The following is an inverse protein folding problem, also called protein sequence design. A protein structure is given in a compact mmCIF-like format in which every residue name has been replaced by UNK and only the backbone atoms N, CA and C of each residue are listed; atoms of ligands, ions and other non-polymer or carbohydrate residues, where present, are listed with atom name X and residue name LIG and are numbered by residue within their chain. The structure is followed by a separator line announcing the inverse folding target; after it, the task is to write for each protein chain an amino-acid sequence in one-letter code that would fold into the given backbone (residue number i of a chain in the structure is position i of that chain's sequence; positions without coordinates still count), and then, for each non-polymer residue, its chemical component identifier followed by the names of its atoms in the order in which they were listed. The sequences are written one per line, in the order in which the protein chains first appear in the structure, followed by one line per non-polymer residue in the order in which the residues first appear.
data_IF_370942068794
#
_entry.id   IF_370942068794
#
_cell.length_a   1.000
_cell.length_b   1.000
_cell.length_c   1.000
_cell.angle_alpha   90.00
_cell.angle_beta   90.00
_cell.angle_gamma   90.00
#
_symmetry.space_group_name_H-M   'P 1'
#
loop_
_entity.id
_entity.type
_entity.pdbx_description
1 polymer ?
#
# COMPACT_ATOMS: atom_id res chain seq x y z
N UNK A 1 -13.10 1.47 14.04
CA UNK A 1 -11.75 0.23 13.80
C UNK A 1 -11.94 -0.72 14.66
N UNK A 2 -11.70 -1.89 14.01
CA UNK A 2 -11.32 -3.27 14.63
C UNK A 2 -10.46 -2.97 15.78
N UNK A 3 -10.61 -3.99 16.58
CA UNK A 3 -10.09 -4.43 18.23
C UNK A 3 -8.16 -4.21 18.06
N UNK A 4 -8.03 -4.69 16.56
CA UNK A 4 -6.62 -5.24 16.41
C UNK A 4 -5.80 -4.36 15.07
N UNK A 5 -6.77 -3.03 14.92
CA UNK A 5 -5.99 -2.40 13.65
C UNK A 5 -4.84 -1.83 13.91
N UNK A 6 -3.91 -2.07 12.80
CA UNK A 6 -2.55 -1.92 13.24
C UNK A 6 -1.54 -2.98 13.08
N UNK A 7 -1.68 -4.36 13.80
CA UNK A 7 -0.95 -5.18 13.77
C UNK A 7 -0.55 -6.19 12.56
N UNK A 8 -1.70 -5.98 11.53
CA UNK A 8 -2.10 -7.47 10.67
C UNK A 8 -1.05 -7.14 9.56
N UNK A 9 -0.44 -5.90 9.28
CA UNK A 9 0.21 -5.91 8.09
C UNK A 9 1.74 -6.11 8.19
N UNK A 10 2.05 -5.83 9.66
CA UNK A 10 3.70 -6.57 10.09
C UNK A 10 3.88 -8.42 9.81
N UNK A 11 2.79 -9.30 10.25
CA UNK A 11 2.49 -10.57 9.91
C UNK A 11 2.02 -10.69 8.40
N UNK A 12 1.82 -10.02 7.73
CA UNK A 12 1.87 -10.63 6.12
C UNK A 12 3.03 -10.05 5.42
N UNK A 13 3.54 -8.84 6.28
CA UNK A 13 5.28 -8.89 5.67
C UNK A 13 6.30 -9.40 6.31
N UNK A 14 5.94 -10.54 7.22
CA UNK A 14 6.78 -11.08 7.56
C UNK A 14 7.00 -12.76 6.68
N UNK A 15 6.16 -12.55 5.90
CA UNK A 15 5.51 -13.56 4.90
C UNK A 15 6.70 -13.41 3.79
N UNK A 16 7.00 -11.91 3.52
CA UNK A 16 7.79 -11.37 2.20
C UNK A 16 9.44 -11.39 2.97
N UNK A 17 9.80 -11.59 3.94
CA UNK A 17 10.83 -11.38 4.88
C UNK A 17 10.72 -10.17 6.02
N UNK A 18 11.85 -9.92 6.66
CA UNK A 18 11.76 -8.45 7.69
C UNK A 18 11.74 -7.70 6.99
N UNK A 19 10.51 -7.12 7.56
CA UNK A 19 10.11 -5.38 6.73
C UNK A 19 11.52 -4.86 6.79
N UNK A 20 11.95 -4.58 7.98
CA UNK A 20 13.59 -3.55 7.82
C UNK A 20 14.54 -4.04 7.14
N UNK A 21 14.67 -5.09 6.00
CA UNK A 21 15.24 -5.74 5.11
C UNK A 21 14.88 -4.92 3.89
N UNK A 22 13.31 -4.78 3.63
CA UNK A 22 12.90 -4.43 2.43
C UNK A 22 12.88 -2.59 2.72
N UNK A 23 12.55 -1.97 3.38
CA UNK A 23 12.45 -0.65 4.10
C UNK A 23 13.65 -0.15 4.43
N UNK A 24 14.64 -0.71 4.29
CA UNK A 24 16.10 0.46 4.97
C UNK A 24 17.11 -0.12 3.52
N UNK A 25 18.04 0.52 3.47
CA UNK A 25 18.87 0.11 2.62
C UNK A 25 19.58 -0.79 2.42
N UNK A 26 19.85 -1.59 1.60
CA UNK A 26 20.67 -2.74 1.54
C UNK A 26 21.94 -2.37 2.22
N UNK A 27 23.25 -2.78 1.91
CA UNK A 27 24.94 -2.82 2.09
C UNK A 27 25.29 -2.13 0.54
N UNK A 28 24.57 -2.47 -0.43
CA UNK A 28 24.48 -1.55 -1.12
C UNK A 28 24.06 -0.36 -1.50
N UNK A 29 23.06 -0.31 -0.86
CA UNK A 29 22.09 1.23 -0.70
C UNK A 29 20.98 1.32 -1.18
N UNK A 30 20.65 0.16 -1.41
CA UNK A 30 18.85 -0.01 -2.43
C UNK A 30 18.28 -0.44 -1.31
N UNK A 31 16.47 0.34 -1.54
CA UNK A 31 15.98 0.54 -0.93
C UNK A 31 14.80 -0.46 -1.68
N UNK A 32 14.12 -1.12 -1.41
CA UNK A 32 12.86 -2.30 -2.26
C UNK A 32 12.06 -1.67 -2.23
N UNK A 33 11.44 -0.85 -1.60
CA UNK A 33 10.47 0.28 -1.82
C UNK A 33 10.55 1.44 -1.40
N UNK A 34 10.36 1.93 -2.42
CA UNK A 34 10.32 3.93 -2.62
C UNK A 34 8.93 4.04 -2.83
N UNK A 35 8.01 4.95 -2.21
CA UNK A 35 7.02 5.48 -2.34
C UNK A 35 7.13 6.82 -2.50
N UNK A 36 6.62 7.03 -3.90
CA UNK A 36 6.19 8.51 -4.05
C UNK A 36 4.72 9.69 -4.27
N UNK A 37 4.81 10.07 -3.32
CA UNK A 37 3.07 10.97 -2.61
C UNK A 37 3.72 11.86 -4.01
N UNK A 38 2.51 12.62 -4.55
CA UNK A 38 2.62 13.78 -5.19
C UNK A 38 0.87 14.02 -5.10
N UNK A 39 1.02 15.49 -4.91
CA UNK A 39 -0.43 16.53 -4.59
C UNK A 39 -0.23 17.28 -6.40
N UNK A 40 -1.35 16.39 -6.83
CA UNK A 40 -2.14 17.11 -8.35
C UNK A 40 -2.65 18.42 -8.10
N UNK A 41 -2.65 19.45 -8.24
CA UNK A 41 -3.19 20.97 -8.34
C UNK A 41 -2.88 21.76 -7.36
N UNK A 42 -1.46 21.34 -6.47
CA UNK A 42 -0.70 22.48 -5.91
C UNK A 42 0.20 23.04 -6.58
N UNK A 43 0.39 24.34 -6.09
CA UNK A 43 0.94 25.36 -6.93
C UNK A 43 2.04 25.57 -5.99
N UNK A 44 3.34 25.90 -6.86
CA UNK A 44 4.43 26.46 -5.47
C UNK A 44 4.24 27.39 -5.27
N UNK A 45 4.87 27.80 -3.78
CA UNK A 45 4.19 28.81 -2.82
C UNK A 45 3.00 29.15 -2.51
N UNK A 46 2.11 27.57 -2.33
CA UNK A 46 0.73 28.25 -1.89
C UNK A 46 1.08 27.35 -0.50
N UNK A 47 0.37 28.16 0.35
CA UNK A 47 0.20 27.30 1.66
C UNK A 47 -0.95 26.45 1.33
N UNK A 48 -1.03 25.13 2.32
CA UNK A 48 -2.09 24.26 2.47
C UNK A 48 -2.90 24.19 2.51
N UNK A 49 -3.40 25.81 2.71
CA UNK A 49 -5.14 26.03 3.00
C UNK A 49 -5.75 26.57 2.02
N UNK A 50 -4.14 27.41 1.04
CA UNK A 50 -4.90 27.83 -0.36
C UNK A 50 -4.91 26.95 -1.77
N UNK A 51 -3.65 25.74 -1.29
CA UNK A 51 -3.97 24.69 -2.34
C UNK A 51 -5.16 23.43 -2.13
N UNK A 52 -5.43 23.46 -0.94
CA UNK A 52 -6.72 22.40 -1.09
C UNK A 52 -8.18 23.20 -1.56
N UNK A 53 -8.73 21.96 -1.85
CA UNK A 53 -8.50 20.17 -2.47
C UNK A 53 -7.51 20.28 -3.13
N UNK A 54 -6.95 18.95 -3.07
CA UNK A 54 -5.92 19.26 -3.86
C UNK A 54 -6.26 17.20 -4.83
N UNK A 55 -5.80 16.67 -5.18
CA UNK A 55 -5.51 15.00 -5.62
C UNK A 55 -4.11 14.77 -5.14
N UNK A 56 -4.43 13.45 -4.37
CA UNK A 56 -2.92 12.93 -3.35
C UNK A 56 -3.06 11.43 -4.57
N UNK A 57 -1.86 11.50 -5.11
CA UNK A 57 -1.68 9.87 -5.70
C UNK A 57 -0.14 9.63 -5.15
N UNK A 58 -0.25 8.08 -5.47
CA UNK A 58 0.67 7.26 -4.56
C UNK A 58 1.50 6.68 -5.91
N UNK A 59 2.82 6.56 -6.02
CA UNK A 59 3.72 6.16 -7.29
C UNK A 59 4.32 5.36 -6.50
N UNK A 60 4.84 3.78 -6.98
CA UNK A 60 5.92 3.25 -7.17
C UNK A 60 7.12 4.32 -7.82
N UNK A 61 8.05 4.46 -6.91
CA UNK A 61 9.73 4.83 -7.54
C UNK A 61 10.97 3.99 -7.71
N UNK A 62 11.54 4.92 -8.35
CA UNK A 62 13.09 4.04 -8.29
C UNK A 62 14.41 5.20 -8.16
N UNK A 63 15.71 5.43 -7.64
CA UNK A 63 16.38 6.14 -7.66
C UNK A 63 17.09 6.21 -9.05
N UNK A 64 16.91 7.89 -9.38
CA UNK A 64 17.16 7.75 -11.01
C UNK A 64 19.01 7.89 -10.64
N UNK A 65 19.61 7.51 -11.86
CA UNK A 65 21.29 7.47 -12.18
C UNK A 65 21.41 9.04 -12.20
N UNK A 66 20.87 10.33 -12.50
CA UNK A 66 21.11 11.59 -12.58
C UNK A 66 20.43 12.38 -11.52
N UNK A 67 20.34 11.68 -10.21
CA UNK A 67 19.35 11.96 -8.96
C UNK A 67 18.52 12.83 -9.41
N UNK A 68 17.35 12.44 -8.29
CA UNK A 68 15.92 12.44 -8.05
C UNK A 68 15.20 10.38 -7.90
N UNK A 69 14.38 10.71 -8.16
CA UNK A 69 13.93 9.76 -8.33
C UNK A 69 12.87 9.67 -9.93
N UNK A 70 12.67 8.23 -10.60
CA UNK A 70 11.72 8.08 -11.27
C UNK A 70 10.36 7.25 -10.42
N UNK A 71 9.16 7.61 -11.38
CA UNK A 71 7.57 6.90 -11.29
C UNK A 71 7.94 5.57 -12.25
N UNK A 72 8.00 4.62 -11.58
CA UNK A 72 7.63 3.63 -12.46
C UNK A 72 5.92 3.23 -13.08
N UNK A 73 6.45 2.47 -14.30
CA UNK A 73 5.20 2.67 -15.42
C UNK A 73 3.94 1.99 -14.26
N UNK A 74 4.60 0.56 -13.70
CA UNK A 74 3.45 0.04 -12.90
C UNK A 74 2.58 0.58 -12.06
N UNK A 75 2.88 2.33 -11.88
CA UNK A 75 2.25 3.05 -10.97
C UNK A 75 0.88 3.09 -11.61
N UNK A 76 0.86 2.87 -13.35
CA UNK A 76 0.17 3.68 -13.82
C UNK A 76 -1.58 2.65 -14.27
N UNK A 77 -2.52 2.59 -14.80
CA UNK A 77 -3.31 1.60 -14.98
C UNK A 77 -2.65 1.18 -16.63
N UNK A 78 -2.37 -0.14 -16.80
CA UNK A 78 -2.16 -0.47 -17.33
C UNK A 78 -0.54 -0.73 -17.93
N UNK A 79 0.01 0.25 -17.06
CA UNK A 79 1.56 0.96 -17.12
C UNK A 79 1.31 1.81 -17.96
N UNK A 80 0.44 2.12 -18.35
CA UNK A 80 0.97 3.75 -19.65
C UNK A 80 0.97 4.67 -18.65
N UNK A 81 1.82 5.62 -18.84
CA UNK A 81 1.76 6.85 -17.92
C UNK A 81 0.63 7.86 -18.63
N UNK A 82 0.21 7.73 -19.59
CA UNK A 82 -0.92 8.59 -19.97
C UNK A 82 -2.41 8.48 -19.29
N UNK A 83 -2.22 7.03 -18.36
CA UNK A 83 -3.47 6.96 -18.00
C UNK A 83 -3.78 7.01 -16.03
N UNK A 84 -4.51 7.28 -15.35
CA UNK A 84 -4.41 7.76 -13.86
C UNK A 84 -3.51 6.34 -13.10
N UNK A 85 -2.88 7.17 -12.41
CA UNK A 85 -2.23 5.92 -11.14
C UNK A 85 -2.95 5.42 -10.26
N UNK A 86 -2.71 4.35 -10.41
CA UNK A 86 -3.35 3.06 -9.68
C UNK A 86 -3.88 3.74 -7.90
N UNK A 87 -3.49 3.97 -7.37
CA UNK A 87 -3.52 4.99 -6.17
C UNK A 87 -3.54 6.54 -6.15
N UNK A 88 -4.96 6.52 -6.18
CA UNK A 88 -5.17 8.41 -5.91
C UNK A 88 -6.42 8.72 -5.06
N UNK A 89 -6.41 9.42 -4.39
CA UNK A 89 -6.95 9.75 -2.93
C UNK A 89 -7.46 10.98 -4.03
N UNK A 90 -8.75 11.15 -4.41
CA UNK A 90 -9.52 12.82 -4.96
C UNK A 90 -10.16 13.71 -3.92
N UNK A 91 -9.49 14.86 -3.88
CA UNK A 91 -10.08 15.89 -2.94
C UNK A 91 -9.46 15.68 -1.49
N UNK A 92 -8.68 15.07 -1.54
CA UNK A 92 -7.67 15.23 -0.11
C UNK A 92 -7.46 16.90 0.10
N UNK A 93 -7.96 16.76 1.45
CA UNK A 93 -7.79 18.72 2.36
C UNK A 93 -6.75 19.02 3.19
N UNK A 94 -6.39 19.89 3.02
CA UNK A 94 -5.08 20.37 3.91
C UNK A 94 -5.15 21.75 4.79
N UNK A 95 -5.57 21.32 5.52
CA UNK A 95 -5.75 22.49 6.66
C UNK A 95 -4.83 22.62 7.69
N UNK A 96 -4.45 23.59 7.60
CA UNK A 96 -2.89 24.41 9.04
C UNK A 96 -2.39 23.07 8.69
N UNK A 97 -1.82 22.48 7.58
CA UNK A 97 -0.33 21.11 7.45
C UNK A 97 -1.01 20.17 7.93
N UNK A 98 -2.46 19.71 8.21
CA UNK A 98 -2.83 18.56 7.92
C UNK A 98 -3.62 17.69 6.92
N UNK A 99 -2.77 17.31 6.32
CA UNK A 99 -3.43 16.23 5.13
C UNK A 99 -4.26 15.39 5.40
N UNK A 100 -5.57 15.18 5.00
CA UNK A 100 -6.50 14.46 5.09
C UNK A 100 -7.00 13.73 3.89
N UNK A 101 -6.76 12.35 3.25
CA UNK A 101 -7.65 11.90 2.22
C UNK A 101 -8.32 10.74 2.20
N UNK A 102 -9.30 10.26 1.31
CA UNK A 102 -10.00 9.16 1.17
C UNK A 102 -11.49 9.53 1.88
N UNK A 103 -12.28 8.55 1.47
CA UNK A 103 -11.63 6.63 1.61
C UNK A 103 -11.03 6.70 0.17
N UNK A 104 -10.92 5.82 -0.56
CA UNK A 104 -9.93 5.14 -1.51
C UNK A 104 -9.61 3.91 -1.45
N UNK A 105 -9.26 2.99 -2.79
CA UNK A 105 -8.73 1.83 -2.48
C UNK A 105 -7.14 2.11 -2.74
N UNK A 106 -6.05 1.64 -2.09
CA UNK A 106 -5.06 1.45 -1.73
C UNK A 106 -4.11 0.49 -2.33
N UNK A 107 -3.35 -0.03 -2.80
CA UNK A 107 -2.96 -1.17 -4.04
C UNK A 107 -1.86 -0.61 -3.02
N UNK A 108 -1.14 -1.47 -2.30
CA UNK A 108 -0.03 -1.75 -1.37
C UNK A 108 1.24 -2.87 -2.53
N UNK A 109 1.99 -2.67 -3.43
CA UNK A 109 2.30 -3.38 -4.33
C UNK A 109 4.21 -3.84 -3.35
N UNK A 110 4.44 -4.96 -3.56
CA UNK A 110 5.49 -5.19 -2.98
C UNK A 110 6.28 -5.89 -3.80
N UNK A 111 7.67 -5.60 -3.91
CA UNK A 111 8.26 -6.53 -5.16
C UNK A 111 9.37 -7.65 -4.10
N UNK A 112 8.94 -8.99 -4.09
CA UNK A 112 9.70 -9.62 -3.73
C UNK A 112 10.57 -9.88 -4.61
N UNK A 113 12.10 -9.46 -4.50
CA UNK A 113 12.93 -10.18 -5.29
C UNK A 113 12.78 -9.97 -6.55
N UNK A 114 12.38 -8.89 -7.10
CA UNK A 114 11.69 -8.72 -8.52
C UNK A 114 11.02 -9.86 -9.62
N UNK A 115 10.74 -10.51 -8.71
CA UNK A 115 10.18 -11.85 -9.12
C UNK A 115 8.87 -12.43 -8.94
N UNK A 116 8.14 -11.67 -8.09
CA UNK A 116 6.78 -11.37 -7.32
C UNK A 116 6.02 -10.75 -7.11
N UNK A 117 5.41 -9.78 -8.15
CA UNK A 117 4.44 -8.84 -7.51
C UNK A 117 3.48 -8.86 -6.81
N UNK A 118 3.82 -8.64 -5.65
CA UNK A 118 2.73 -8.80 -4.17
C UNK A 118 1.96 -7.69 -4.54
N UNK A 119 0.35 -7.64 -4.74
CA UNK A 119 -0.02 -6.45 -4.28
C UNK A 119 -1.37 -6.53 -3.64
N UNK A 120 -1.16 -5.77 -2.52
CA UNK A 120 -2.37 -6.27 -1.61
C UNK A 120 -4.00 -4.82 -1.97
N UNK A 121 -5.10 -4.80 -1.91
CA UNK A 121 -6.02 -3.91 -1.93
C UNK A 121 -6.11 -3.66 -0.93
N UNK A 122 -6.14 -2.41 -0.17
CA UNK A 122 -6.15 -1.62 0.97
C UNK A 122 -7.68 -1.17 1.10
N UNK A 123 -8.77 -1.88 0.95
CA UNK A 123 -10.34 -0.75 0.83
C UNK A 123 -10.64 0.28 2.06
N UNK A 124 -11.16 1.26 1.24
CA UNK A 124 -11.97 2.44 2.60
C UNK A 124 -10.19 2.81 2.90
N UNK A 125 -9.54 2.94 2.23
CA UNK A 125 -7.93 3.95 2.57
C UNK A 125 -8.07 5.46 2.88
N UNK A 126 -7.35 5.08 3.99
CA UNK A 126 -7.51 6.94 4.40
C UNK A 126 -6.20 7.06 4.53
N UNK A 127 -5.63 8.42 4.42
CA UNK A 127 -4.19 9.00 4.31
C UNK A 127 -4.29 9.88 5.02
N UNK A 128 -3.63 10.51 6.17
CA UNK A 128 -3.33 11.52 7.20
C UNK A 128 -1.85 11.87 7.34
N UNK A 129 -1.82 12.95 7.84
CA UNK A 129 -0.14 13.34 8.34
C UNK A 129 0.18 14.60 8.38
N UNK A 130 1.41 15.34 9.22
CA UNK A 130 1.68 16.97 9.02
C UNK A 130 2.60 17.20 7.65
N UNK A 131 1.94 18.04 7.30
CA UNK A 131 3.43 18.80 5.93
C UNK A 131 3.95 19.57 6.77
N UNK A 132 5.48 19.43 6.31
CA UNK A 132 5.97 20.60 6.65
C UNK A 132 7.25 20.97 5.51
N UNK A 133 6.94 22.38 5.12
CA UNK A 133 7.78 22.54 4.58
C UNK A 133 9.42 22.48 4.81
N UNK A 134 10.51 22.54 3.66
CA UNK A 134 11.44 22.69 3.58
C UNK A 134 12.25 23.43 2.83
N UNK A 135 13.70 23.90 2.60
CA UNK A 135 14.31 24.52 1.87
C UNK A 135 14.93 23.43 0.48
N UNK A 136 13.98 23.24 -0.02
CA UNK A 136 14.12 22.08 -1.33
C UNK A 136 13.30 21.91 -2.42
N UNK A 137 12.94 20.49 -2.99
CA UNK A 137 12.37 20.32 -4.05
C UNK A 137 11.20 19.78 -3.22
N UNK A 138 9.63 19.66 -3.10
CA UNK A 138 8.91 18.61 -2.34
C UNK A 138 8.24 19.32 -1.31
N UNK A 139 7.58 18.26 -0.38
CA UNK A 139 6.78 18.43 1.38
C UNK A 139 7.76 17.10 2.42
N UNK A 140 7.95 17.17 3.03
CA UNK A 140 8.13 16.22 4.43
C UNK A 140 6.44 16.21 4.79
N UNK A 141 6.73 14.93 5.34
CA UNK A 141 5.30 14.11 5.88
C UNK A 141 5.48 13.92 7.07
N UNK A 142 5.41 14.50 8.50
CA UNK A 142 5.53 13.73 9.53
C UNK A 142 4.65 12.95 9.82
N UNK A 143 4.85 11.83 11.06
CA UNK A 143 3.26 11.26 11.71
C UNK A 143 2.09 11.04 10.45
N UNK A 144 2.99 10.12 9.24
CA UNK A 144 2.00 10.25 8.46
C UNK A 144 1.70 8.44 8.81
N UNK A 145 -0.17 8.39 8.19
CA UNK A 145 -0.63 7.29 9.04
C UNK A 145 -1.43 6.92 7.11
N UNK A 146 -1.40 5.53 6.52
CA UNK A 146 -2.28 4.76 5.85
C UNK A 146 -2.90 3.98 6.67
N UNK A 147 -4.59 4.17 6.48
CA UNK A 147 -5.03 2.97 7.28
C UNK A 147 -6.93 2.69 6.30
N UNK A 148 -6.50 1.88 6.78
CA UNK A 148 -8.13 0.62 5.85
C UNK A 148 -8.43 -0.39 5.88
N UNK A 149 -8.57 -1.38 5.28
CA UNK A 149 -9.12 -2.75 5.47
C UNK A 149 -8.59 -3.90 4.44
N UNK A 150 -7.94 -4.60 4.40
CA UNK A 150 -7.60 -5.99 4.26
C UNK A 150 -9.17 -6.42 3.89
N UNK A 151 -9.76 -6.62 2.75
CA UNK A 151 -11.17 -7.43 2.82
C UNK A 151 -10.42 -9.14 2.71
N UNK A 152 -11.61 -9.83 3.03
CA UNK A 152 -11.53 -11.56 2.32
C UNK A 152 -11.27 -11.48 0.73
N UNK A 153 -12.01 -10.81 0.22
CA UNK A 153 -12.09 -10.97 -1.19
C UNK A 153 -10.60 -10.05 -1.82
N UNK A 154 -10.30 -9.19 -1.32
CA UNK A 154 -9.36 -8.29 -1.14
C UNK A 154 -7.84 -9.77 -1.20
N UNK A 155 -8.11 -10.24 0.14
CA UNK A 155 -6.60 -11.40 0.44
C UNK A 155 -6.97 -12.36 -0.46
N UNK A 156 -8.16 -13.03 -1.05
CA UNK A 156 -8.40 -13.86 -1.90
C UNK A 156 -7.94 -14.00 -3.18
N UNK A 157 -8.29 -12.88 -3.93
CA UNK A 157 -7.66 -12.29 -5.07
C UNK A 157 -5.93 -12.19 -4.76
N UNK A 158 -5.27 -11.71 -3.70
CA UNK A 158 -3.93 -11.89 -3.79
C UNK A 158 -3.36 -13.28 -3.47
N UNK A 159 -3.79 -13.97 -2.95
CA UNK A 159 -3.70 -15.50 -2.97
C UNK A 159 -3.39 -16.15 -4.00
N UNK A 160 -4.90 -15.90 -4.77
CA UNK A 160 -5.40 -16.57 -6.35
C UNK A 160 -3.73 -16.29 -7.04
N UNK A 161 -3.42 -14.86 -6.94
CA UNK A 161 -2.54 -14.06 -7.90
C UNK A 161 -1.14 -14.93 -7.61
N UNK A 162 -1.10 -14.78 -6.44
CA UNK A 162 0.21 -15.76 -5.78
C UNK A 162 0.34 -17.56 -6.27
N UNK A 163 -0.52 -18.23 -5.69
CA UNK A 163 -0.75 -19.42 -6.56
C UNK A 163 -0.77 -19.39 -8.21
N UNK A 164 -1.51 -18.56 -8.47
CA UNK A 164 -1.03 -18.40 -10.14
C UNK A 164 0.79 -18.79 -10.73
N UNK A 165 1.16 -17.40 -10.03
CA UNK A 165 2.31 -16.87 -10.54
C UNK A 165 3.52 -18.40 -9.84
N UNK A 166 2.86 -18.93 -9.15
CA UNK A 166 3.67 -19.95 -7.80
C UNK A 166 3.49 -21.43 -8.82
N UNK A 167 2.51 -21.53 -9.87
CA UNK A 167 2.12 -22.81 -10.47
C UNK A 167 2.68 -22.76 -11.99
N UNK A 168 3.67 -21.50 -12.36
CA UNK A 168 4.41 -21.52 -13.34
C UNK A 168 5.68 -22.38 -13.48
N UNK A 169 6.28 -22.71 -14.87
CA UNK A 169 7.40 -23.11 -14.87
C UNK A 169 8.55 -22.00 -14.54
N UNK A 170 9.63 -22.76 -13.92
CA UNK A 170 10.21 -21.68 -13.31
C UNK A 170 9.91 -20.17 -12.34
N UNK A 171 8.73 -20.88 -11.58
CA UNK A 171 8.63 -20.25 -10.51
C UNK A 171 9.70 -20.07 -9.90
N UNK A 172 9.90 -18.76 -8.72
CA UNK A 172 10.69 -18.02 -7.72
C UNK A 172 11.00 -19.06 -6.82
N UNK A 173 11.90 -19.12 -6.05
CA UNK A 173 11.85 -20.15 -4.82
C UNK A 173 11.52 -19.52 -3.75
N UNK A 174 11.37 -18.35 -3.72
CA UNK A 174 10.28 -17.79 -2.49
C UNK A 174 8.67 -18.91 -2.80
N UNK A 175 8.89 -19.53 -3.74
CA UNK A 175 7.21 -20.13 -3.88
C UNK A 175 7.39 -21.21 -3.33
N UNK A 176 8.36 -22.10 -2.98
CA UNK A 176 8.67 -23.08 -2.20
C UNK A 176 8.24 -22.57 -0.53
N UNK A 177 8.93 -21.49 -0.18
CA UNK A 177 8.41 -20.89 1.26
C UNK A 177 7.30 -20.67 1.55
N UNK A 178 6.49 -19.51 0.32
CA UNK A 178 5.47 -19.43 0.18
C UNK A 178 4.65 -20.66 0.66
N UNK A 179 4.86 -22.01 -0.05
CA UNK A 179 3.70 -23.27 0.09
C UNK A 179 3.41 -24.01 1.28
N UNK A 180 4.72 -23.56 2.01
CA UNK A 180 4.27 -23.71 3.46
C UNK A 180 3.26 -23.47 4.10
N UNK A 181 3.26 -21.60 4.08
CA UNK A 181 2.17 -20.71 4.88
C UNK A 181 0.79 -21.01 4.12
N UNK A 182 0.67 -20.74 2.66
CA UNK A 182 -0.92 -20.78 1.94
C UNK A 182 -0.27 -21.90 0.56
N UNK A 183 -0.79 -23.02 1.11
CA UNK A 183 -0.98 -24.56 0.66
C UNK A 183 -1.22 -24.25 -1.01
N UNK A 184 -0.79 -24.42 -2.42
CA UNK A 184 -0.68 -24.00 -3.35
C UNK A 184 -1.71 -24.65 -4.02
N UNK A 185 -2.37 -25.54 -3.72
CA UNK A 185 -2.84 -27.10 -3.91
C UNK A 185 -5.05 -26.56 -3.67
N UNK A 186 -4.47 -25.58 -2.21
CA UNK A 186 -6.02 -25.16 -1.93
C UNK A 186 -6.72 -23.92 -2.47
N UNK A 187 -8.13 -24.05 -2.27
CA UNK A 187 -9.05 -22.65 -3.10
C UNK A 187 -8.49 -21.33 -2.15
N UNK A 188 -8.20 -20.82 -2.86
CA UNK A 188 -7.90 -19.27 -2.34
C UNK A 188 -8.43 -18.60 -1.62
N UNK A 189 -9.99 -18.93 -1.39
CA UNK A 189 -10.35 -18.36 0.11
C UNK A 189 -10.05 -19.11 1.24
N UNK A 190 -9.23 -20.28 1.39
CA UNK A 190 -9.19 -20.86 2.35
C UNK A 190 -7.27 -20.36 2.58
N UNK A 191 -6.81 -20.01 1.81
CA UNK A 191 -5.46 -19.29 2.13
C UNK A 191 -5.86 -18.23 2.56
N UNK A 192 -6.55 -16.91 1.99
CA UNK A 192 -7.31 -15.61 2.40
C UNK A 192 -7.47 -16.18 3.99
N UNK A 193 -8.02 -16.79 4.22
CA UNK A 193 -8.70 -17.59 5.33
C UNK A 193 -7.09 -17.84 6.69
N UNK A 194 -6.06 -18.25 6.15
CA UNK A 194 -4.84 -19.13 7.01
C UNK A 194 -4.35 -17.28 7.02
N UNK A 195 -3.98 -16.73 5.98
CA UNK A 195 -3.59 -15.09 5.71
C UNK A 195 -4.23 -14.36 7.22
N UNK A 196 -5.68 -14.19 6.75
CA UNK A 196 -6.04 -13.90 8.24
C UNK A 196 -5.87 -14.01 9.76
N UNK A 197 -6.09 -15.24 9.91
CA UNK A 197 -5.58 -16.06 11.18
C UNK A 197 -4.10 -15.07 11.42
N UNK A 198 -3.25 -15.49 10.54
CA UNK A 198 -1.84 -14.78 10.94
C UNK A 198 -2.15 -13.65 11.67
N UNK A 199 -2.99 -12.37 10.88
CA UNK A 199 -2.78 -11.14 11.61
C UNK A 199 -3.67 -11.13 12.42
N UNK A 200 -4.50 -12.20 13.31
CA UNK A 200 -5.32 -12.19 14.13
C UNK A 200 -6.79 -12.49 13.60
N UNK A 201 -6.96 -12.46 12.42
CA UNK A 201 -8.43 -13.25 11.88
C UNK A 201 -9.16 -11.67 11.73
N UNK A 202 -10.24 -11.87 11.01
CA UNK A 202 -11.35 -10.92 10.49
C UNK A 202 -11.69 -9.54 12.14
N UNK A 203 -11.87 -8.81 11.74
CA UNK A 203 -12.55 -8.00 13.15
C UNK A 203 -13.69 -7.04 12.55
N UNK A 204 -13.84 -6.32 11.58
CA UNK A 204 -14.18 -5.74 11.18
C UNK A 204 -15.00 -6.38 9.71
N UNK A 205 -16.91 -6.28 9.81
CA UNK A 205 -17.62 -6.37 8.33
C UNK A 205 -17.09 -5.13 7.68
N UNK A 206 -16.87 -5.36 6.33
CA UNK A 206 -16.99 -4.56 5.16
C UNK A 206 -17.47 -5.17 3.86
N UNK A 207 -18.35 -4.04 3.70
CA UNK A 207 -19.76 -4.41 2.54
C UNK A 207 -19.64 -2.83 1.32
N UNK A 208 -20.40 -2.96 0.63
CA UNK A 208 -20.41 -1.98 -0.22
C UNK A 208 -20.93 -0.55 0.41
N UNK A 209 -21.24 -0.10 1.21
CA UNK A 209 -21.64 0.68 2.61
C UNK A 209 -20.11 0.95 3.25
N UNK A 210 -19.70 0.33 2.83
CA UNK A 210 -18.12 0.68 4.12
C UNK A 210 -17.61 -0.56 5.20
N UNK A 211 -16.71 -0.05 6.14
CA UNK A 211 -16.54 -0.59 6.88
C UNK A 211 -17.72 -0.52 8.19
N UNK A 212 -17.61 -1.84 8.88
CA UNK A 212 -18.81 -2.09 10.02
C UNK A 212 -18.44 -2.89 11.14
N UNK A 213 -18.89 -2.62 12.33
CA UNK A 213 -18.40 -3.72 13.42
C UNK A 213 -19.45 -4.65 13.10
N UNK A 214 -18.79 -6.15 13.49
CA UNK A 214 -18.96 -7.25 13.36
C UNK A 214 -19.96 -7.37 14.49
N UNK A 215 -21.40 -8.57 13.91
CA UNK A 215 -22.33 -8.80 14.81
C UNK A 215 -21.78 -10.00 15.35
N UNK A 216 -21.62 -9.75 16.75
CA UNK A 216 -20.91 -10.99 18.01
C UNK A 216 -21.56 -12.19 17.65
N UNK A 217 -23.11 -12.13 17.23
CA UNK A 217 -24.07 -13.56 17.34
C UNK A 217 -23.82 -14.45 15.65
N UNK A 218 -23.38 -13.47 15.01
CA UNK A 218 -23.07 -14.26 13.69
C UNK A 218 -21.79 -14.51 12.72
N UNK A 219 -21.82 -16.21 13.12
CA UNK A 219 -21.06 -16.32 12.18
C UNK A 219 -20.28 -16.33 11.17
N UNK A 220 -19.08 -15.73 10.78
CA UNK A 220 -18.47 -15.70 9.42
C UNK A 220 -19.46 -14.52 8.98
N UNK A 221 -19.71 -13.00 9.68
CA UNK A 221 -20.49 -11.63 9.48
C UNK A 221 -18.96 -11.24 9.81
N UNK A 222 -17.66 -11.44 10.05
CA UNK A 222 -16.31 -10.21 10.03
C UNK A 222 -15.73 -10.84 8.39
N UNK A 223 -15.30 -10.21 8.00
CA UNK A 223 -14.60 -10.39 6.30
C UNK A 223 -13.53 -9.35 6.07
N UNK A 224 -12.80 -8.67 7.22
CA UNK A 224 -12.12 -7.46 7.03
C UNK A 224 -11.18 -7.40 8.36
N UNK A 225 -9.90 -7.46 7.95
CA UNK A 225 -8.89 -6.94 8.79
C UNK A 225 -8.13 -5.16 8.44
N UNK A 226 -8.23 -4.61 10.11
CA UNK A 226 -7.73 -3.08 9.71
C UNK A 226 -5.99 -3.35 10.07
N UNK A 227 -5.96 -2.69 8.85
CA UNK A 227 -4.45 -2.13 9.17
C UNK A 227 -4.25 -0.35 8.96
N UNK A 228 -3.15 -0.53 9.24
CA UNK A 228 -2.66 0.72 10.27
C UNK A 228 -0.83 1.19 9.38
N UNK A 229 -0.30 1.75 8.70
CA UNK A 229 0.34 2.06 8.22
C UNK A 229 1.21 3.44 8.71
N UNK A 230 1.94 3.16 9.23
CA UNK A 230 3.14 4.34 9.60
C UNK A 230 3.81 4.62 8.77
N UNK A 231 4.06 6.03 8.56
CA UNK A 231 5.47 6.18 7.70
C UNK A 231 5.81 8.01 8.06
N UNK A 232 6.90 8.20 7.71
CA UNK A 232 7.56 9.74 7.47
C UNK A 232 7.79 9.42 6.09
N UNK A 233 7.67 10.76 5.49
CA UNK A 233 8.12 11.14 4.30
C UNK A 233 8.87 12.27 4.03
N UNK A 234 10.24 12.35 2.84
CA UNK A 234 10.99 13.24 2.73
C UNK A 234 10.69 14.09 1.50
N UNK A 235 10.96 15.55 1.19
CA UNK A 235 10.34 16.60 0.00
C UNK A 235 11.69 15.42 -1.02
N UNK A 236 11.13 15.11 -2.47
CA UNK A 236 12.33 14.54 -3.23
C UNK A 236 11.28 15.82 -4.45
N UNK A 237 12.49 15.03 -5.46
CA UNK A 237 12.70 15.72 -7.00
C UNK A 237 11.68 14.73 -7.52
N UNK A 238 11.32 14.51 -8.26
CA UNK A 238 10.79 13.44 -9.75
C UNK A 238 10.88 13.98 -10.76
N UNK A 239 11.87 12.87 -11.35
CA UNK A 239 12.45 14.04 -12.61
C UNK A 239 12.30 13.01 -13.72
N UNK A 240 11.04 12.16 -13.64
CA UNK A 240 10.70 11.76 -15.21
C UNK A 240 10.01 10.33 -14.57
N UNK A 241 9.40 9.68 -15.71
CA UNK A 241 9.25 7.87 -15.75
C UNK A 241 10.25 7.18 -16.33
N UNK A 242 10.29 6.20 -15.52
CA UNK A 242 10.99 4.69 -15.55
C UNK A 242 10.45 4.24 -17.03
N UNK A 243 12.18 3.97 -18.06
CA UNK A 243 11.77 3.54 -19.32
C UNK A 243 10.73 2.63 -19.18
#
# INVERSE_FOLDING_TARGET
WGARGGSALSALLALTGPLADQVQPDPQGDIALVLLASFAGWIDGQSGNEASPVDLAFYVGERSPVGGFLVQRRSFEQGDPARPPLNRFAGADVVGARLRAGPAVFRLTLDIQDQLPFSLPIEDARVSGALAGRDGPGLDVAEGRIEGYLTRDGLTQTVQALQQTCAQPGAPALCDTVATLIPLDRPPAQGADLLAGLVGGYEARHDATGAHRCLRDAPGDCNAVGVCLLFEAQGARVVGVAP
#
